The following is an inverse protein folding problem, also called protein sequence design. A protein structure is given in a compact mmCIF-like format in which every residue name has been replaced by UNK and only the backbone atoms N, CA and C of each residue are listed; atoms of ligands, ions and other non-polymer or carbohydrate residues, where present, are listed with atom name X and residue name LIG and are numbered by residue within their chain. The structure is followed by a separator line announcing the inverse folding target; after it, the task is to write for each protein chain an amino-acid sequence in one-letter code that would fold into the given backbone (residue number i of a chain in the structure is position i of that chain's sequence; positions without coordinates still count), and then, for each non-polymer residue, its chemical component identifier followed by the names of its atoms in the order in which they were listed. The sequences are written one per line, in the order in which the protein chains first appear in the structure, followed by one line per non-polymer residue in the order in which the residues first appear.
data_IF_994315870512
#
_entry.id   IF_994315870512
#
_cell.length_a   1.000
_cell.length_b   1.000
_cell.length_c   1.000
_cell.angle_alpha   90.00
_cell.angle_beta   90.00
_cell.angle_gamma   90.00
#
_symmetry.space_group_name_H-M   'P 1'
#
loop_
_entity.id
_entity.type
_entity.pdbx_description
1 polymer ?
#
# COMPACT_ATOMS: atom_id res chain seq x y z
N UNK A 1 12.60 -13.34 -22.42
CA UNK A 1 11.97 -11.71 -21.98
C UNK A 1 10.38 -12.42 -20.83
N UNK A 2 10.58 -12.10 -20.03
CA UNK A 2 9.42 -11.91 -18.95
C UNK A 2 8.42 -11.34 -19.30
N UNK A 3 7.09 -11.47 -19.65
CA UNK A 3 6.04 -10.71 -19.77
C UNK A 3 5.70 -10.56 -18.37
N UNK A 4 5.67 -9.29 -17.79
CA UNK A 4 4.61 -8.98 -16.49
C UNK A 4 3.38 -8.84 -17.03
N UNK A 5 2.74 -10.03 -16.66
CA UNK A 5 1.27 -9.61 -16.98
C UNK A 5 0.96 -8.77 -15.84
N UNK A 6 0.67 -7.58 -15.77
CA UNK A 6 -0.18 -6.40 -15.21
C UNK A 6 -1.86 -7.28 -14.75
N UNK A 7 -1.90 -7.69 -14.28
CA UNK A 7 -3.42 -7.76 -13.76
C UNK A 7 -4.28 -6.81 -13.03
N UNK A 8 -4.78 -5.74 -14.36
CA UNK A 8 -5.71 -4.95 -13.65
C UNK A 8 -6.55 -5.33 -13.31
N UNK A 9 -6.92 -4.80 -12.43
CA UNK A 9 -8.16 -4.89 -11.22
C UNK A 9 -8.67 -3.43 -10.99
N UNK A 10 -9.90 -3.81 -11.53
CA UNK A 10 -10.77 -2.69 -11.46
C UNK A 10 -11.47 -2.96 -10.08
N UNK A 11 -11.43 -1.97 -9.08
CA UNK A 11 -12.44 -2.09 -7.83
C UNK A 11 -13.68 -1.07 -8.36
N UNK A 12 -15.10 -1.30 -8.05
CA UNK A 12 -16.30 -1.07 -7.75
C UNK A 12 -17.09 -0.90 -6.96
N UNK A 13 -17.79 -0.08 -6.80
CA UNK A 13 -19.08 0.16 -6.07
C UNK A 13 -20.57 -0.61 -6.27
N UNK A 14 -21.17 -1.25 -5.89
CA UNK A 14 -21.88 -1.87 -6.56
C UNK A 14 -23.52 -1.81 -5.53
N UNK A 15 -24.88 -1.30 -5.85
CA UNK A 15 -25.85 -1.73 -4.97
C UNK A 15 -25.90 -2.85 -4.36
N UNK A 16 -26.45 -3.37 -2.76
CA UNK A 16 -26.73 -4.26 -2.29
C UNK A 16 -28.43 -4.29 -2.35
N UNK A 17 -29.17 -5.00 -3.18
CA UNK A 17 -30.39 -5.03 -3.51
C UNK A 17 -31.06 -3.77 -3.90
N UNK A 18 -31.99 -3.01 -3.27
CA UNK A 18 -32.75 -1.66 -3.64
C UNK A 18 -32.00 -0.55 -2.18
N UNK A 19 -30.72 -0.12 -2.15
CA UNK A 19 -30.55 0.60 -1.54
C UNK A 19 -31.68 2.36 -1.30
N UNK A 20 -31.78 2.82 -0.03
CA UNK A 20 -32.65 3.85 0.22
C UNK A 20 -31.54 4.61 -0.61
N UNK A 21 -29.96 5.18 0.02
CA UNK A 21 -29.21 6.10 -0.18
C UNK A 21 -28.36 5.72 -1.64
N UNK A 22 -28.66 7.05 -2.72
CA UNK A 22 -27.70 6.54 -3.82
C UNK A 22 -25.91 6.84 -3.22
N UNK A 23 -25.46 5.96 -4.54
CA UNK A 23 -24.04 6.22 -4.02
C UNK A 23 -23.48 7.43 -3.60
N UNK A 24 -23.79 8.41 -4.20
CA UNK A 24 -23.38 10.05 -4.37
C UNK A 24 -22.88 10.20 -2.66
N UNK A 25 -24.70 10.15 -1.91
CA UNK A 25 -24.84 10.67 -0.44
C UNK A 25 -23.85 9.94 0.49
N UNK A 26 -24.32 8.63 0.36
CA UNK A 26 -23.93 7.36 0.54
C UNK A 26 -22.18 7.29 0.85
N UNK A 27 -21.23 7.75 -0.22
CA UNK A 27 -20.18 7.86 -0.41
C UNK A 27 -19.53 9.34 0.41
N UNK A 28 -20.29 10.44 0.26
CA UNK A 28 -19.89 11.80 0.58
C UNK A 28 -19.96 11.75 2.09
N UNK A 29 -21.17 11.06 2.98
CA UNK A 29 -21.38 10.70 4.05
C UNK A 29 -20.57 10.19 4.78
N UNK A 30 -20.08 8.82 3.72
CA UNK A 30 -19.30 7.59 4.94
C UNK A 30 -17.65 8.36 4.72
N UNK A 31 -17.29 9.18 3.82
CA UNK A 31 -16.32 9.55 3.63
C UNK A 31 -16.07 10.72 5.46
N UNK A 32 -16.75 11.72 5.11
CA UNK A 32 -17.04 12.62 5.92
C UNK A 32 -16.93 11.75 7.15
N UNK A 33 -17.81 11.24 7.66
CA UNK A 33 -17.59 10.26 9.16
C UNK A 33 -16.25 9.64 9.80
N UNK A 34 -15.65 8.71 8.12
CA UNK A 34 -14.97 8.35 8.46
C UNK A 34 -12.97 8.97 8.97
N UNK A 35 -13.32 10.01 7.84
CA UNK A 35 -12.57 11.07 8.36
C UNK A 35 -12.31 11.81 9.55
N UNK A 36 -13.67 12.39 9.83
CA UNK A 36 -13.99 12.93 11.17
C UNK A 36 -13.34 12.23 12.21
N UNK A 37 -13.69 10.82 12.47
CA UNK A 37 -13.02 9.66 13.15
C UNK A 37 -11.45 9.46 13.18
N UNK A 38 -11.40 9.55 11.92
CA UNK A 38 -9.92 8.76 11.75
C UNK A 38 -9.02 9.83 10.60
N UNK A 39 -8.83 11.28 10.88
CA UNK A 39 -8.03 12.27 10.37
C UNK A 39 -6.62 11.89 10.19
N UNK A 40 -6.51 11.99 8.82
CA UNK A 40 -4.85 12.05 8.48
C UNK A 40 -4.00 11.99 9.71
N UNK A 41 -3.41 11.06 10.04
CA UNK A 41 -2.02 11.53 10.91
C UNK A 41 -0.70 10.96 10.35
N UNK A 42 -0.19 11.50 9.78
CA UNK A 42 1.09 11.34 9.48
C UNK A 42 2.42 11.23 10.06
N UNK A 43 2.83 9.67 10.50
CA UNK A 43 3.80 9.14 11.08
C UNK A 43 5.18 9.37 9.84
N UNK A 44 6.51 9.35 11.06
CA UNK A 44 7.16 8.72 10.35
C UNK A 44 7.90 7.03 10.62
N UNK A 45 7.70 6.08 9.71
CA UNK A 45 8.18 5.10 10.37
C UNK A 45 9.81 4.77 9.81
N UNK A 46 10.33 3.47 10.21
CA UNK A 46 11.70 3.44 9.50
C UNK A 46 11.36 1.82 8.87
N UNK A 47 12.05 1.67 7.73
CA UNK A 47 12.17 0.40 7.55
C UNK A 47 13.98 -0.23 7.21
N UNK A 48 14.09 -1.66 7.45
CA UNK A 48 15.55 -1.55 6.74
C UNK A 48 15.65 -2.06 5.66
N UNK A 49 16.29 -1.44 4.66
CA UNK A 49 16.19 -1.87 3.45
C UNK A 49 17.67 -2.21 3.61
N UNK A 50 18.03 -2.78 2.31
CA UNK A 50 19.47 -3.75 1.96
C UNK A 50 19.72 -3.11 0.59
N UNK A 51 21.08 -2.57 1.14
CA UNK A 51 22.38 -1.70 -0.09
C UNK A 51 23.12 -2.30 -0.54
N UNK A 52 23.23 -2.55 -1.74
CA UNK A 52 24.50 -3.08 -2.21
C UNK A 52 25.53 -2.22 -2.57
N UNK A 53 26.58 -2.43 -1.72
CA UNK A 53 27.78 -1.66 -1.79
C UNK A 53 28.87 -2.45 -2.18
N UNK A 54 29.72 -1.28 -2.94
CA UNK A 54 31.18 -2.18 -3.20
C UNK A 54 32.07 -1.46 -2.34
N UNK A 55 33.01 -2.73 -1.93
CA UNK A 55 34.24 -1.80 -1.31
C UNK A 55 35.35 -2.82 -1.70
N UNK A 56 36.29 -1.99 -1.73
CA UNK A 56 38.20 -2.17 -1.73
C UNK A 56 38.54 -3.65 -0.71
N UNK A 57 39.09 -4.77 -1.55
CA UNK A 57 39.66 -5.90 -0.68
C UNK A 57 40.69 -5.08 -0.19
N UNK A 58 41.23 -5.75 1.59
CA UNK A 58 42.13 -5.48 2.07
C UNK A 58 43.31 -6.65 1.79
N UNK A 59 44.46 -6.39 1.96
CA UNK A 59 45.77 -7.08 1.62
C UNK A 59 45.26 -8.42 2.49
N UNK A 60 45.02 -8.77 3.40
CA UNK A 60 44.57 -9.75 4.37
C UNK A 60 42.91 -11.14 3.74
N UNK A 61 42.38 -10.13 2.93
CA UNK A 61 41.02 -10.94 2.33
C UNK A 61 41.24 -12.21 1.10
N UNK A 62 40.31 -13.15 1.43
CA UNK A 62 40.58 -13.79 0.20
C UNK A 62 39.51 -13.55 -0.82
N UNK A 63 40.19 -12.33 -1.45
CA UNK A 63 39.32 -11.60 -2.42
C UNK A 63 39.87 -11.87 -3.94
N UNK A 64 40.58 -13.32 -3.87
CA UNK A 64 41.40 -13.48 -5.49
C UNK A 64 41.84 -12.48 -6.16
N UNK A 65 42.09 -12.55 -7.36
CA UNK A 65 42.51 -11.35 -8.35
C UNK A 65 41.77 -10.42 -8.23
N UNK A 66 40.31 -10.48 -7.50
CA UNK A 66 39.31 -8.83 -7.99
C UNK A 66 39.63 -7.97 -6.79
N UNK A 67 40.22 -6.48 -7.35
CA UNK A 67 40.57 -5.44 -6.26
C UNK A 67 39.02 -5.17 -5.26
N UNK A 68 37.95 -5.30 -5.84
CA UNK A 68 36.74 -5.06 -4.89
C UNK A 68 35.75 -6.33 -5.16
N UNK A 69 34.68 -6.22 -3.98
CA UNK A 69 33.37 -6.86 -3.52
C UNK A 69 32.19 -5.67 -3.40
N UNK A 70 31.53 -6.92 -3.90
CA UNK A 70 30.08 -6.46 -3.44
C UNK A 70 29.54 -7.05 -2.29
N UNK A 71 28.93 -6.46 -1.29
CA UNK A 71 28.24 -6.47 0.21
C UNK A 71 27.16 -6.32 0.19
N UNK A 72 25.92 -6.89 0.61
CA UNK A 72 24.49 -6.50 0.95
C UNK A 72 24.75 -6.06 2.70
N UNK A 73 24.78 -4.65 2.51
CA UNK A 73 24.84 -3.94 3.97
C UNK A 73 22.96 -3.77 4.34
N UNK A 74 22.70 -3.40 5.64
CA UNK A 74 21.67 -3.63 6.12
C UNK A 74 21.83 -1.50 6.07
N UNK A 75 21.05 -0.55 5.43
CA UNK A 75 20.59 0.44 5.47
C UNK A 75 18.50 0.62 6.14
N UNK A 76 19.05 1.97 6.86
CA UNK A 76 17.69 2.54 7.33
C UNK A 76 17.22 3.48 6.46
N UNK A 77 15.96 3.46 6.05
CA UNK A 77 15.10 4.47 5.04
C UNK A 77 13.65 5.01 6.15
N UNK A 78 13.48 5.67 6.52
CA UNK A 78 12.73 6.19 6.59
C UNK A 78 11.66 7.22 5.97
N UNK A 79 10.13 6.80 6.17
CA UNK A 79 9.32 7.00 4.92
C UNK A 79 8.03 7.79 5.86
N UNK A 80 7.55 8.77 5.65
CA UNK A 80 5.93 9.06 5.33
C UNK A 80 4.95 8.16 5.52
N UNK A 81 4.19 7.90 6.52
CA UNK A 81 2.73 6.99 6.30
C UNK A 81 1.13 7.80 7.05
N UNK A 82 0.34 7.61 6.15
CA UNK A 82 -0.66 7.94 7.33
C UNK A 82 -1.29 6.61 8.13
N UNK A 83 -1.12 6.82 9.68
CA UNK A 83 -1.23 5.81 10.45
C UNK A 83 -2.98 4.52 10.38
N UNK A 84 -3.51 5.89 9.92
CA UNK A 84 -4.94 5.57 10.14
C UNK A 84 -5.62 5.76 9.00
N UNK A 85 -4.77 5.49 7.74
CA UNK A 85 -5.35 5.34 6.69
C UNK A 85 -6.22 3.94 6.43
N UNK A 86 -5.95 2.51 7.38
CA UNK A 86 -6.26 1.34 6.96
C UNK A 86 -7.32 1.55 8.04
N UNK A 87 -7.67 2.17 9.20
CA UNK A 87 -8.87 2.40 10.12
C UNK A 87 -9.86 2.93 9.46
N UNK A 88 -9.59 4.31 8.57
CA UNK A 88 -10.49 5.26 7.93
C UNK A 88 -10.84 4.71 6.95
N UNK A 89 -10.23 3.52 5.83
CA UNK A 89 -11.06 2.97 4.91
C UNK A 89 -12.12 1.65 5.75
N UNK A 90 -11.56 1.04 6.70
CA UNK A 90 -12.75 -0.06 6.98
C UNK A 90 -13.62 0.91 7.85
N UNK A 91 -13.98 1.65 8.39
CA UNK A 91 -15.06 2.61 8.74
C UNK A 91 -15.78 3.22 7.32
N UNK A 92 -15.11 3.98 6.72
CA UNK A 92 -15.94 4.05 5.53
C UNK A 92 -16.51 3.16 4.91
N UNK A 93 -15.87 1.76 4.64
CA UNK A 93 -16.37 0.63 3.73
C UNK A 93 -17.76 -0.02 4.57
N UNK A 94 -17.29 -0.27 5.83
CA UNK A 94 -18.53 -0.26 6.66
C UNK A 94 -19.83 0.39 7.18
N UNK A 95 -19.55 1.92 7.07
CA UNK A 95 -20.45 2.73 6.71
C UNK A 95 -21.67 2.56 4.97
N UNK A 96 -20.24 1.95 4.28
CA UNK A 96 -21.45 2.05 2.81
C UNK A 96 -21.74 0.67 2.92
N UNK A 97 -21.54 -0.30 3.28
CA UNK A 97 -21.89 -1.52 3.32
C UNK A 97 -23.13 -1.55 4.22
N UNK A 98 -22.99 -0.55 5.20
CA UNK A 98 -24.68 -0.03 6.06
C UNK A 98 -25.82 0.36 5.36
N UNK A 99 -25.25 0.84 4.14
CA UNK A 99 -25.87 2.06 3.67
C UNK A 99 -26.18 1.21 2.18
N UNK A 100 -26.13 -0.37 1.76
CA UNK A 100 -26.53 -1.14 1.13
C UNK A 100 -25.83 -0.65 0.02
N UNK A 101 -24.58 -0.45 -0.16
CA UNK A 101 -22.97 -0.61 -0.95
C UNK A 101 -22.05 -1.49 -0.84
N UNK A 102 -21.90 -1.92 -1.73
CA UNK A 102 -20.54 -3.29 -1.67
C UNK A 102 -19.39 -3.35 -2.45
N UNK A 103 -18.26 -3.01 -1.95
CA UNK A 103 -17.21 -2.91 -2.91
C UNK A 103 -17.02 -4.59 -3.52
N UNK A 104 -16.87 -4.28 -4.90
CA UNK A 104 -16.03 -5.60 -5.64
C UNK A 104 -15.20 -5.40 -6.56
N UNK A 105 -14.09 -6.58 -6.52
CA UNK A 105 -13.27 -6.12 -7.49
C UNK A 105 -13.51 -7.17 -8.50
N UNK A 106 -13.60 -6.74 -9.76
CA UNK A 106 -12.94 -7.29 -10.73
C UNK A 106 -11.79 -7.22 -11.76
N UNK A 107 -11.15 -9.03 -12.20
CA UNK A 107 -10.17 -8.85 -12.61
C UNK A 107 -9.84 -9.06 -14.12
N UNK A 108 -9.47 -8.74 -14.65
CA UNK A 108 -9.12 -8.37 -15.90
C UNK A 108 -8.22 -9.41 -16.40
N UNK A 109 -8.43 -11.11 -16.89
CA UNK A 109 -7.72 -11.83 -17.63
C UNK A 109 -8.40 -12.46 -18.44
N UNK A 110 -8.01 -12.73 -19.40
CA UNK A 110 -8.23 -13.71 -20.52
C UNK A 110 -7.50 -15.10 -20.60
#
# INVERSE_FOLDING_TARGET
MSLLLFACSSTKWEPIGSPEWTYQEADSQCEFDAFKRFPVRNEVAQRTVYETITKRCKKSDECGKAETYEEKVPATESYVLDVNKDSRYQEYSKCMKGKGWQEKRYYFWE
#
